data_IF_234272109576
#
_entry.id   IF_234272109576
#
_cell.length_a   1.000
_cell.length_b   1.000
_cell.length_c   1.000
_cell.angle_alpha   90.00
_cell.angle_beta   90.00
_cell.angle_gamma   90.00
#
_symmetry.space_group_name_H-M   'P 1'
#
loop_
_entity.id
_entity.type
_entity.pdbx_description
1 polymer ?
#
# COMPACT_ATOMS: atom_id res chain seq x y z
N UNK A 1 -24.38 -6.11 62.11
CA UNK A 1 -24.75 -7.29 60.74
C UNK A 1 -24.47 -7.48 59.82
N UNK A 2 -23.28 -8.59 59.78
CA UNK A 2 -22.38 -9.06 58.59
C UNK A 2 -23.56 -8.59 57.52
N UNK A 3 -22.60 -7.44 56.50
CA UNK A 3 -22.67 -7.69 54.85
C UNK A 3 -21.94 -9.16 54.64
N UNK A 4 -22.13 -9.75 53.77
CA UNK A 4 -21.91 -11.21 52.76
C UNK A 4 -20.59 -10.61 52.52
N UNK A 5 -19.68 -11.44 52.77
CA UNK A 5 -18.34 -12.25 51.64
C UNK A 5 -18.44 -12.46 50.49
N UNK A 6 -18.42 -12.08 49.49
CA UNK A 6 -18.57 -12.98 48.14
C UNK A 6 -18.43 -13.64 48.19
N UNK A 7 -18.78 -15.05 47.75
CA UNK A 7 -18.65 -16.20 47.73
C UNK A 7 -17.19 -16.63 47.13
N UNK A 8 -15.70 -16.80 47.26
CA UNK A 8 -14.79 -16.90 46.58
C UNK A 8 -15.03 -18.51 45.49
N UNK A 9 -15.39 -17.99 44.32
CA UNK A 9 -15.48 -19.34 43.44
C UNK A 9 -13.76 -19.83 44.10
N UNK A 10 -13.77 -21.01 44.62
CA UNK A 10 -12.33 -21.63 44.47
C UNK A 10 -12.31 -22.33 42.74
N UNK A 11 -11.11 -21.77 42.38
CA UNK A 11 -10.24 -22.55 40.63
C UNK A 11 -9.46 -23.68 40.90
N UNK A 12 -9.59 -24.26 40.28
CA UNK A 12 -8.64 -25.24 39.84
C UNK A 12 -7.21 -24.98 39.77
N UNK A 13 -6.07 -25.74 40.08
CA UNK A 13 -4.85 -25.03 40.19
C UNK A 13 -4.55 -25.40 38.64
N UNK A 14 -4.66 -25.35 37.81
CA UNK A 14 -4.82 -25.81 36.27
C UNK A 14 -5.17 -24.81 35.46
N UNK A 15 -6.05 -24.07 36.26
CA UNK A 15 -7.05 -22.80 36.20
C UNK A 15 -6.07 -21.36 36.34
N UNK A 16 -4.74 -21.43 37.29
CA UNK A 16 -3.93 -20.77 37.94
C UNK A 16 -3.30 -19.99 37.08
N UNK A 17 -2.40 -18.97 37.37
CA UNK A 17 -1.73 -18.61 36.62
C UNK A 17 -0.55 -17.72 37.45
N UNK A 18 0.58 -17.82 37.26
CA UNK A 18 1.24 -17.34 38.30
C UNK A 18 1.42 -15.78 38.14
N UNK A 19 1.28 -14.83 39.02
CA UNK A 19 1.23 -13.29 39.19
C UNK A 19 2.62 -12.68 38.45
N UNK A 20 3.58 -13.55 39.60
CA UNK A 20 4.96 -13.16 39.11
C UNK A 20 5.38 -13.96 37.97
N UNK A 21 5.08 -14.81 37.32
CA UNK A 21 5.33 -15.37 36.21
C UNK A 21 5.93 -14.80 34.67
N UNK A 22 6.19 -15.40 33.91
CA UNK A 22 6.10 -14.81 32.66
C UNK A 22 5.26 -14.62 31.85
N UNK A 23 3.99 -15.04 31.92
CA UNK A 23 2.67 -15.25 31.82
C UNK A 23 1.80 -13.92 32.13
N UNK A 24 2.12 -13.36 33.37
CA UNK A 24 1.19 -12.52 33.60
C UNK A 24 0.70 -11.48 33.18
N UNK A 25 1.86 -10.63 31.95
CA UNK A 25 1.29 -9.68 30.90
C UNK A 25 0.05 -10.19 30.19
N UNK A 26 -0.04 -11.56 30.30
CA UNK A 26 -1.62 -12.13 29.36
C UNK A 26 -2.75 -12.10 29.66
N UNK A 27 -2.94 -11.86 31.41
CA UNK A 27 -3.89 -11.47 32.00
C UNK A 27 -4.17 -10.64 33.12
N UNK A 28 -5.89 -10.32 33.42
CA UNK A 28 -6.10 -9.35 34.01
C UNK A 28 -6.29 -9.90 35.27
N UNK A 29 -6.50 -9.43 36.43
CA UNK A 29 -7.48 -9.25 37.54
C UNK A 29 -8.81 -10.10 37.64
N UNK A 30 -9.08 -9.12 36.32
CA UNK A 30 -11.18 -9.55 35.97
C UNK A 30 -11.06 -10.99 35.44
N UNK A 31 -9.83 -11.28 35.15
CA UNK A 31 -9.88 -13.23 34.40
C UNK A 31 -9.75 -14.26 35.74
N UNK A 32 -9.87 -13.39 36.53
CA UNK A 32 -9.88 -14.16 37.75
C UNK A 32 -9.03 -15.84 37.74
N UNK A 33 -7.88 -15.40 37.51
CA UNK A 33 -6.58 -16.56 36.96
C UNK A 33 -5.46 -16.23 38.22
N UNK A 34 -5.47 -15.37 38.57
CA UNK A 34 -4.68 -15.15 39.73
C UNK A 34 -4.97 -15.70 40.56
N UNK A 35 -4.30 -15.72 41.66
CA UNK A 35 -4.32 -16.51 43.04
C UNK A 35 -4.76 -15.40 43.96
N UNK A 36 -5.90 -15.22 44.46
CA UNK A 36 -6.37 -13.92 45.46
C UNK A 36 -5.91 -14.35 46.54
N UNK A 37 -4.98 -13.37 47.38
CA UNK A 37 -3.73 -13.94 48.43
C UNK A 37 -4.07 -12.39 49.09
N UNK A 38 -4.65 -12.73 50.26
CA UNK A 38 -4.31 -11.70 51.72
C UNK A 38 -2.53 -11.46 51.63
N UNK A 39 -2.33 -10.67 51.67
CA UNK A 39 -0.74 -9.94 52.07
C UNK A 39 0.38 -11.18 53.36
N UNK A 40 -0.56 -11.50 53.78
CA UNK A 40 -0.20 -12.55 54.71
C UNK A 40 0.36 -13.95 54.59
N UNK A 41 -0.33 -13.92 53.45
CA UNK A 41 -0.50 -15.87 52.66
C UNK A 41 0.64 -16.02 51.60
N UNK A 42 0.67 -15.00 50.58
CA UNK A 42 1.43 -15.44 49.93
C UNK A 42 3.24 -15.43 50.16
N UNK A 43 3.61 -15.43 51.45
CA UNK A 43 5.23 -15.02 51.98
C UNK A 43 5.65 -17.33 52.31
N UNK A 44 5.09 -17.74 51.11
CA UNK A 44 5.28 -19.28 51.56
C UNK A 44 5.78 -19.59 50.37
N UNK A 45 7.11 -19.85 49.82
CA UNK A 45 7.26 -19.86 48.85
C UNK A 45 7.24 -21.22 48.10
N UNK A 46 6.69 -22.69 49.11
CA UNK A 46 6.09 -23.79 49.21
C UNK A 46 4.64 -23.85 48.56
N UNK A 47 3.77 -22.87 49.10
CA UNK A 47 2.86 -23.11 48.47
C UNK A 47 2.37 -22.79 46.66
N UNK A 48 3.07 -21.56 46.31
CA UNK A 48 3.52 -21.67 44.69
C UNK A 48 3.86 -22.94 44.11
N UNK A 49 4.96 -23.52 44.83
CA UNK A 49 5.57 -24.25 44.41
C UNK A 49 4.70 -25.76 44.11
N UNK A 50 4.05 -25.97 45.21
CA UNK A 50 2.93 -26.86 45.13
C UNK A 50 1.72 -26.30 44.12
N UNK A 51 1.19 -25.38 44.12
CA UNK A 51 0.54 -25.10 42.97
C UNK A 51 0.66 -25.52 41.70
N UNK A 52 2.03 -24.67 41.52
CA UNK A 52 2.98 -25.58 40.21
C UNK A 52 2.79 -26.81 39.54
N UNK A 53 3.32 -27.49 40.94
CA UNK A 53 3.40 -29.42 40.59
C UNK A 53 1.32 -29.67 40.51
N UNK A 54 0.49 -28.81 40.69
CA UNK A 54 -0.68 -29.30 41.00
C UNK A 54 -1.57 -28.63 39.52
N UNK A 55 -0.59 -28.20 38.80
CA UNK A 55 -0.89 -28.02 37.55
C UNK A 55 -0.89 -26.37 37.14
N UNK A 56 -0.77 -25.52 37.74
CA UNK A 56 -0.75 -24.18 37.85
C UNK A 56 0.29 -23.62 37.24
N UNK A 57 -0.35 -22.53 35.56
CA UNK A 57 0.13 -22.27 34.18
C UNK A 57 1.46 -21.22 34.72
N UNK A 58 3.01 -22.11 34.47
CA UNK A 58 4.06 -20.99 35.36
C UNK A 58 4.89 -20.60 33.84
N UNK A 59 5.01 -21.50 32.74
CA UNK A 59 5.37 -21.15 31.94
C UNK A 59 4.57 -21.11 30.05
N UNK A 60 4.24 -22.21 29.99
CA UNK A 60 3.47 -22.16 28.96
C UNK A 60 1.90 -22.42 28.99
N UNK A 61 1.19 -21.87 27.63
CA UNK A 61 -0.47 -21.81 27.95
C UNK A 61 0.01 -23.21 27.29
N UNK A 62 -1.72 -23.63 27.56
CA UNK A 62 -2.16 -24.26 26.84
C UNK A 62 -3.01 -24.16 25.26
N UNK A 63 -3.20 -24.83 24.35
CA UNK A 63 -3.44 -24.32 23.17
C UNK A 63 -4.85 -23.20 23.41
N UNK A 64 -6.08 -23.86 23.87
CA UNK A 64 -7.18 -22.95 24.38
C UNK A 64 -6.81 -21.98 24.63
N UNK A 65 -6.48 -21.59 25.91
CA UNK A 65 -5.62 -20.75 26.67
C UNK A 65 -4.85 -19.75 25.55
N UNK A 66 -4.03 -20.03 24.88
CA UNK A 66 -3.19 -19.27 23.71
C UNK A 66 -4.41 -18.33 22.78
N UNK A 67 -4.69 -19.34 22.12
CA UNK A 67 -6.36 -18.61 21.60
C UNK A 67 -6.93 -17.74 21.93
N UNK A 68 -7.88 -18.44 23.34
CA UNK A 68 -8.68 -17.23 23.96
C UNK A 68 -7.53 -16.00 24.08
N UNK A 69 -6.12 -15.93 24.39
CA UNK A 69 -5.58 -14.65 24.64
C UNK A 69 -5.29 -13.61 23.71
N UNK A 70 -5.09 -14.37 22.46
CA UNK A 70 -5.15 -13.74 20.91
C UNK A 70 -6.62 -12.92 20.97
N UNK A 71 -7.71 -13.79 21.16
CA UNK A 71 -8.98 -13.24 20.82
C UNK A 71 -9.58 -12.16 21.82
N UNK A 72 -9.00 -12.25 22.52
CA UNK A 72 -9.03 -10.99 23.95
C UNK A 72 -8.24 -9.93 23.38
N UNK A 73 -7.83 -9.51 22.53
CA UNK A 73 -7.35 -8.39 22.28
C UNK A 73 -8.34 -7.57 21.45
N UNK A 74 -8.42 -8.40 20.42
CA UNK A 74 -9.80 -7.38 20.01
C UNK A 74 -11.18 -6.63 20.53
N UNK A 75 -11.38 -7.84 21.71
CA UNK A 75 -12.21 -8.00 22.75
C UNK A 75 -11.88 -6.25 23.19
N UNK A 76 -10.56 -6.51 24.09
CA UNK A 76 -9.90 -5.21 24.71
C UNK A 76 -9.96 -3.76 23.54
N UNK A 77 -9.50 -3.74 22.32
CA UNK A 77 -9.77 -2.90 21.55
C UNK A 77 -10.78 -2.15 21.58
N UNK A 78 -12.15 -2.86 21.67
CA UNK A 78 -13.49 -2.43 21.76
C UNK A 78 -13.84 -1.16 22.71
N UNK A 79 -13.03 -1.79 24.07
CA UNK A 79 -13.08 -1.16 25.42
C UNK A 79 -11.74 0.17 25.98
N UNK A 80 -11.16 -0.59 25.31
CA UNK A 80 -9.58 0.45 25.59
C UNK A 80 -8.77 -0.06 24.93
N UNK A 81 -7.94 0.86 24.14
CA UNK A 81 -7.16 0.55 23.13
C UNK A 81 -5.40 0.42 23.52
N UNK A 82 -5.39 1.17 24.74
CA UNK A 82 -3.99 0.45 25.81
C UNK A 82 -3.86 -0.54 25.91
N UNK A 83 -5.30 -1.23 26.07
CA UNK A 83 -4.76 -2.45 27.40
C UNK A 83 -5.00 -3.46 26.18
N UNK A 84 -5.45 -3.24 25.12
CA UNK A 84 -4.96 -3.86 23.64
C UNK A 84 -3.96 -4.08 23.59
N UNK A 85 -3.17 -3.16 22.72
CA UNK A 85 -1.88 -2.78 22.70
C UNK A 85 -0.97 -3.66 23.66
N UNK A 86 -1.31 -3.29 25.13
CA UNK A 86 -0.59 -3.83 25.91
C UNK A 86 -0.32 -5.45 26.22
N UNK A 87 -1.66 -6.33 25.66
CA UNK A 87 -2.17 -7.70 25.40
C UNK A 87 -1.44 -8.03 23.98
N UNK A 88 -1.50 -7.32 23.43
CA UNK A 88 -0.93 -7.38 21.77
C UNK A 88 0.58 -7.54 22.25
N UNK A 89 1.33 -6.65 22.51
CA UNK A 89 2.86 -6.75 22.82
C UNK A 89 3.10 -7.75 23.48
N UNK A 90 2.79 -8.45 24.61
CA UNK A 90 3.13 -9.35 25.49
C UNK A 90 2.64 -10.84 25.22
N UNK A 91 1.42 -10.76 24.13
CA UNK A 91 0.75 -11.96 23.52
C UNK A 91 2.29 -12.09 22.26
N UNK A 92 2.64 -11.05 21.33
CA UNK A 92 3.37 -11.65 20.70
C UNK A 92 4.86 -11.71 21.19
N UNK A 93 5.27 -11.19 22.15
CA UNK A 93 6.45 -11.53 22.41
C UNK A 93 6.37 -13.13 23.39
N UNK A 94 5.54 -14.08 23.49
CA UNK A 94 4.90 -15.04 24.02
C UNK A 94 4.99 -15.78 22.86
N UNK A 95 4.75 -15.80 21.50
CA UNK A 95 4.29 -16.08 20.18
C UNK A 95 5.98 -16.27 19.77
N UNK A 96 6.92 -15.13 19.81
CA UNK A 96 7.93 -15.30 19.57
C UNK A 96 8.98 -15.96 20.07
N UNK A 97 9.07 -16.41 21.76
CA UNK A 97 9.37 -17.09 22.03
C UNK A 97 9.20 -18.55 22.25
N UNK A 98 8.17 -18.81 21.55
CA UNK A 98 6.96 -20.37 21.78
C UNK A 98 7.34 -20.78 20.65
N UNK A 99 7.40 -19.90 19.51
CA UNK A 99 7.07 -20.24 17.88
C UNK A 99 7.93 -21.37 17.20
N UNK A 100 9.00 -22.15 17.43
CA UNK A 100 9.13 -23.63 17.15
C UNK A 100 8.57 -24.31 17.32
N UNK A 101 7.93 -24.73 18.91
CA UNK A 101 6.97 -25.58 18.97
C UNK A 101 5.38 -25.16 18.78
N UNK A 102 4.97 -23.73 18.65
CA UNK A 102 3.74 -23.63 18.07
C UNK A 102 3.93 -24.15 16.37
N UNK A 103 4.46 -23.41 15.68
CA UNK A 103 4.49 -24.59 14.50
C UNK A 103 5.05 -25.80 13.88
N UNK A 104 5.11 -26.75 15.12
CA UNK A 104 4.95 -28.07 14.75
C UNK A 104 3.69 -28.77 15.54
N UNK A 105 2.52 -27.68 15.74
CA UNK A 105 1.19 -28.29 15.79
C UNK A 105 0.52 -27.09 14.42
N UNK A 106 0.03 -27.50 13.36
CA UNK A 106 -0.17 -27.31 12.15
C UNK A 106 -1.26 -26.63 12.37
N UNK A 107 -2.69 -27.29 13.26
CA UNK A 107 -3.87 -26.43 13.84
C UNK A 107 -3.87 -25.18 14.07
N UNK A 108 -3.17 -25.34 15.49
CA UNK A 108 -3.10 -24.15 16.40
C UNK A 108 -2.33 -22.95 15.34
N UNK A 109 -0.82 -23.33 14.69
CA UNK A 109 -0.46 -22.47 13.89
C UNK A 109 -1.70 -22.08 12.54
N UNK A 110 -2.47 -22.84 12.39
CA UNK A 110 -3.64 -22.05 11.32
C UNK A 110 -4.21 -21.24 11.73
N UNK A 111 -4.65 -21.67 13.03
CA UNK A 111 -6.02 -20.89 13.76
C UNK A 111 -5.28 -19.35 14.25
N UNK A 112 -3.95 -19.20 14.85
CA UNK A 112 -3.45 -18.38 15.21
C UNK A 112 -3.62 -17.42 13.84
N UNK A 113 -3.26 -17.91 12.67
CA UNK A 113 -2.55 -16.98 11.34
C UNK A 113 -3.76 -16.24 11.35
N UNK A 114 -4.95 -16.64 11.87
CA UNK A 114 -6.10 -16.19 11.11
C UNK A 114 -6.72 -15.24 12.53
N UNK A 115 -6.60 -15.10 13.49
CA UNK A 115 -6.51 -14.29 15.06
C UNK A 115 -6.30 -13.01 14.54
N UNK A 116 -7.20 -11.86 14.81
CA UNK A 116 -7.25 -10.10 14.60
C UNK A 116 -6.14 -9.71 16.21
N UNK A 117 -4.67 -10.21 15.47
CA UNK A 117 -4.44 -9.23 17.38
C UNK A 117 -3.00 -8.72 16.76
N UNK A 118 -2.76 -8.35 15.63
CA UNK A 118 -1.29 -7.83 15.00
C UNK A 118 -2.18 -6.01 15.01
N UNK A 119 -1.35 -4.91 15.14
CA UNK A 119 -1.76 -3.65 15.04
C UNK A 119 -1.30 -3.08 13.84
N UNK A 120 -2.45 -2.44 13.14
CA UNK A 120 -2.44 -2.08 11.84
C UNK A 120 -2.15 -0.55 11.87
N UNK A 121 -1.24 -0.12 11.35
CA UNK A 121 -0.73 0.84 10.83
C UNK A 121 -1.89 2.49 10.71
N UNK A 122 -1.67 3.30 11.35
CA UNK A 122 -2.58 4.47 10.91
C UNK A 122 -1.87 5.35 10.14
N UNK A 123 -3.40 6.09 9.07
CA UNK A 123 -2.67 6.67 8.33
C UNK A 123 -2.23 7.99 8.55
N UNK A 124 -1.16 8.46 8.32
CA UNK A 124 -0.46 9.81 8.75
C UNK A 124 -0.87 11.12 8.59
N UNK A 125 -1.23 12.08 9.14
CA UNK A 125 -1.93 12.90 8.92
C UNK A 125 -1.36 13.91 7.59
N UNK A 126 -0.27 13.86 7.30
CA UNK A 126 0.28 14.51 5.84
C UNK A 126 0.01 13.16 4.37
N UNK A 127 -0.56 12.14 4.34
CA UNK A 127 -1.14 11.40 3.65
C UNK A 127 -2.54 12.16 3.60
N UNK A 128 -3.10 12.30 1.81
CA UNK A 128 -3.87 13.01 1.33
C UNK A 128 -4.84 12.22 0.62
N UNK A 129 -4.48 10.82 0.19
CA UNK A 129 -4.81 9.80 -0.34
C UNK A 129 -5.56 8.29 0.21
N UNK A 130 -5.95 7.21 -0.07
CA UNK A 130 -6.75 6.39 0.25
C UNK A 130 -5.71 5.87 1.24
N UNK A 131 -5.98 5.38 2.18
CA UNK A 131 -4.62 4.44 3.27
C UNK A 131 -5.91 2.93 3.70
N UNK A 132 -4.84 2.04 3.15
CA UNK A 132 -5.44 0.33 3.26
C UNK A 132 -6.57 0.31 4.78
N UNK A 133 -6.28 0.88 5.82
CA UNK A 133 -7.03 0.73 7.42
C UNK A 133 -8.30 1.70 6.74
N UNK A 134 -8.56 2.52 6.15
CA UNK A 134 -9.88 3.15 5.69
C UNK A 134 -10.85 1.74 5.15
N UNK A 135 -10.61 1.34 4.43
CA UNK A 135 -11.06 -0.03 4.38
C UNK A 135 -11.81 -1.10 4.68
N UNK A 136 -10.90 -0.77 6.10
CA UNK A 136 -11.36 -2.24 7.44
C UNK A 136 -12.28 -1.02 8.30
N UNK A 137 -11.84 0.26 8.44
CA UNK A 137 -13.17 1.26 9.46
C UNK A 137 -14.35 1.46 8.83
N UNK A 138 -14.35 1.84 7.22
CA UNK A 138 -15.57 1.48 6.99
C UNK A 138 -16.75 0.66 7.05
N UNK A 139 -16.08 -0.71 7.28
CA UNK A 139 -16.98 -1.96 7.77
C UNK A 139 -17.43 -2.12 9.40
N UNK A 140 -16.65 -1.31 10.07
CA UNK A 140 -17.10 -0.78 11.38
C UNK A 140 -17.30 0.14 12.10
N UNK A 141 -17.94 1.04 11.07
CA UNK A 141 -18.63 2.28 11.38
C UNK A 141 -20.61 2.27 11.64
N UNK A 142 -20.75 0.92 11.79
CA UNK A 142 -21.93 0.35 12.94
C UNK A 142 -21.65 0.21 14.17
N UNK A 143 -20.52 0.29 15.01
CA UNK A 143 -20.37 -0.21 16.46
C UNK A 143 -19.70 1.19 17.39
N UNK A 144 -20.65 1.68 17.82
CA UNK A 144 -20.37 2.77 19.06
C UNK A 144 -19.10 1.74 19.91
N UNK A 145 -18.02 2.88 19.76
CA UNK A 145 -16.99 2.23 21.06
C UNK A 145 -17.12 3.42 21.90
N UNK A 146 -17.29 1.95 23.39
CA UNK A 146 -17.95 2.52 24.51
C UNK A 146 -16.57 2.37 25.20
N UNK A 147 -16.38 3.65 25.53
CA UNK A 147 -14.88 3.70 26.36
C UNK A 147 -15.60 3.35 27.63
N UNK A 148 -15.09 1.75 28.60
CA UNK A 148 -15.19 2.01 29.51
C UNK A 148 -13.82 0.91 30.34
N UNK A 149 -12.71 1.83 30.37
CA UNK A 149 -11.56 1.51 31.40
C UNK A 149 -11.62 2.07 32.29
N UNK A 150 -11.10 1.82 33.87
CA UNK A 150 -11.24 1.89 35.34
C UNK A 150 -9.42 2.61 35.57
N UNK A 151 -8.90 2.53 34.16
CA UNK A 151 -7.62 3.23 34.68
C UNK A 151 -7.66 4.46 33.71
N UNK A 152 -7.51 5.51 34.74
CA UNK A 152 -7.39 7.00 34.35
C UNK A 152 -6.59 7.45 33.45
N UNK A 153 -5.47 7.01 33.26
CA UNK A 153 -4.23 7.67 32.43
C UNK A 153 -4.80 6.84 31.32
N UNK A 154 -5.69 6.09 31.01
CA UNK A 154 -6.25 5.72 29.66
C UNK A 154 -7.12 6.40 28.86
N UNK A 155 -7.47 7.92 29.86
CA UNK A 155 -8.33 8.85 28.66
C UNK A 155 -8.20 9.16 27.62
N UNK A 156 -7.29 9.22 26.80
CA UNK A 156 -7.04 9.63 25.69
C UNK A 156 -6.76 8.91 24.53
N UNK A 157 -6.84 8.11 23.58
CA UNK A 157 -6.33 7.22 22.98
C UNK A 157 -7.01 7.26 21.36
N UNK A 158 -6.09 7.59 20.33
CA UNK A 158 -6.68 7.04 19.29
C UNK A 158 -6.90 5.73 18.78
N UNK A 159 -8.04 4.98 17.93
CA UNK A 159 -8.61 3.95 17.38
C UNK A 159 -7.33 2.70 17.38
N UNK A 160 -6.80 1.92 17.87
CA UNK A 160 -5.96 1.20 17.21
C UNK A 160 -7.34 -0.18 16.42
N UNK A 161 -6.48 -0.42 15.54
CA UNK A 161 -7.24 -1.27 14.99
C UNK A 161 -6.18 -2.39 15.15
N UNK A 162 -6.94 -3.79 15.02
CA UNK A 162 -5.60 -5.25 15.05
C UNK A 162 -6.40 -6.17 13.97
N UNK A 163 -5.79 -7.04 13.19
CA UNK A 163 -5.52 -7.35 11.82
C UNK A 163 -4.97 -8.89 12.04
N UNK A 164 -5.51 -9.79 11.09
CA UNK A 164 -4.66 -11.09 11.09
C UNK A 164 -4.09 -11.06 10.18
N UNK A 165 -2.55 -12.19 10.83
CA UNK A 165 -1.61 -12.05 10.24
C UNK A 165 -1.45 -11.80 8.26
N UNK A 166 -2.17 -12.91 8.27
CA UNK A 166 -2.46 -13.20 6.60
C UNK A 166 -3.14 -12.09 5.84
N UNK A 167 -3.44 -10.76 6.62
CA UNK A 167 -4.43 -9.97 5.44
C UNK A 167 -3.57 -8.49 5.73
N UNK A 168 -1.94 -8.77 6.58
CA UNK A 168 -1.28 -7.18 6.90
C UNK A 168 -0.14 -7.24 6.17
N UNK A 169 0.44 -6.69 5.71
CA UNK A 169 1.65 -6.36 4.77
C UNK A 169 2.47 -5.98 5.93
N UNK A 170 3.89 -6.65 5.51
CA UNK A 170 5.15 -5.39 6.67
C UNK A 170 5.25 -4.21 5.97
N UNK A 171 5.82 -3.70 7.38
CA UNK A 171 6.11 -2.13 7.18
C UNK A 171 7.23 -1.67 6.04
N UNK A 172 7.89 -2.87 5.84
CA UNK A 172 9.29 -2.58 4.82
C UNK A 172 8.76 -2.12 3.32
N UNK A 173 7.28 -3.09 3.10
CA UNK A 173 6.67 -1.93 1.67
C UNK A 173 5.22 -1.65 1.71
N UNK A 174 5.42 -0.36 2.68
CA UNK A 174 4.51 0.53 2.85
C UNK A 174 4.19 1.56 1.99
N UNK A 175 4.98 1.97 1.35
CA UNK A 175 4.81 2.34 -0.47
C UNK A 175 4.14 2.00 -1.13
N UNK A 176 4.70 0.66 -0.91
CA UNK A 176 4.03 -0.37 -1.99
C UNK A 176 1.98 -0.30 -1.93
N UNK A 177 1.95 -0.57 -0.88
CA UNK A 177 0.48 -1.04 -0.67
C UNK A 177 -0.56 -0.81 0.21
N UNK A 178 -0.01 0.43 0.63
CA UNK A 178 -0.84 1.26 2.13
C UNK A 178 -2.03 1.82 1.48
N UNK A 179 -2.32 2.17 0.00
CA UNK A 179 -3.76 3.04 -0.13
C UNK A 179 -4.11 1.51 -0.07
N UNK A 180 -4.12 0.15 -0.61
CA UNK A 180 -5.30 -0.83 -0.65
C UNK A 180 -5.37 -1.39 0.33
N UNK A 181 -3.97 -1.82 0.70
CA UNK A 181 -4.26 -3.02 1.93
C UNK A 181 -3.22 -2.42 3.45
N UNK A 182 -3.92 -3.00 4.51
CA UNK A 182 -3.44 -2.75 5.89
C UNK A 182 -1.73 -3.00 6.12
N UNK A 183 -1.21 -2.34 6.79
CA UNK A 183 0.00 -2.48 6.78
C UNK A 183 0.39 -2.81 8.47
N UNK A 184 1.49 -3.57 8.98
CA UNK A 184 1.39 -3.72 9.89
C UNK A 184 2.50 -2.34 10.89
N UNK A 185 1.74 -1.96 12.14
CA UNK A 185 2.51 -1.24 12.76
C UNK A 185 3.24 -1.69 13.83
N UNK A 186 4.43 -1.71 12.62
CA UNK A 186 5.48 -2.16 13.96
C UNK A 186 6.15 -1.56 15.11
N UNK A 187 5.66 -0.27 15.01
CA UNK A 187 6.31 1.00 16.14
C UNK A 187 5.62 0.95 17.52
N UNK A 188 4.01 -0.36 17.34
CA UNK A 188 3.46 -0.42 18.52
C UNK A 188 4.10 -2.08 19.20
N UNK A 189 4.98 -2.80 18.29
CA UNK A 189 5.31 -4.07 19.17
C UNK A 189 6.81 -4.04 19.53
N UNK A 190 6.98 -5.21 20.58
CA UNK A 190 8.37 -5.11 21.43
C UNK A 190 9.56 -4.66 20.43
N UNK A 191 10.76 -4.18 20.66
CA UNK A 191 11.94 -3.95 20.24
C UNK A 191 12.45 -5.96 20.20
N UNK A 192 13.82 -5.76 19.36
CA UNK A 192 13.72 -7.56 19.20
C UNK A 192 13.46 -8.39 18.65
N UNK A 193 12.13 -8.40 18.01
CA UNK A 193 11.55 -9.25 17.33
C UNK A 193 11.50 -9.29 15.99
N UNK A 194 12.41 -9.77 15.09
CA UNK A 194 12.94 -10.22 14.14
C UNK A 194 12.21 -10.03 12.96
N UNK A 195 12.31 -9.24 11.64
CA UNK A 195 11.08 -9.27 10.63
C UNK A 195 10.86 -10.86 10.21
N UNK A 196 11.58 -12.15 10.31
CA UNK A 196 11.04 -13.57 9.78
C UNK A 196 10.51 -14.11 10.71
N UNK A 197 9.69 -13.70 12.17
CA UNK A 197 8.87 -13.52 12.75
C UNK A 197 7.66 -13.44 12.53
N UNK A 198 7.74 -12.05 11.79
CA UNK A 198 5.99 -11.56 11.19
C UNK A 198 6.13 -12.79 9.62
N UNK A 199 7.07 -12.94 9.21
CA UNK A 199 6.57 -13.67 7.50
C UNK A 199 6.29 -15.23 8.17
N UNK A 200 6.69 -15.76 9.26
CA UNK A 200 6.65 -17.00 9.68
C UNK A 200 4.86 -17.16 9.98
N UNK A 201 4.47 -16.20 10.61
CA UNK A 201 2.81 -16.19 10.86
C UNK A 201 2.38 -15.43 9.89
N UNK A 202 2.23 -15.20 8.77
CA UNK A 202 1.79 -15.07 7.35
C UNK A 202 1.65 -13.67 7.20
N UNK A 203 2.52 -12.48 8.06
CA UNK A 203 2.42 -11.19 7.16
C UNK A 203 3.04 -11.18 5.92
N UNK A 204 2.64 -10.74 5.03
CA UNK A 204 3.15 -10.30 3.65
C UNK A 204 4.66 -9.83 3.25
N UNK A 205 5.67 -9.94 2.69
CA UNK A 205 6.80 -9.26 2.37
C UNK A 205 6.52 -8.94 0.94
N UNK A 206 6.25 -9.99 0.18
CA UNK A 206 6.30 -10.12 -0.92
C UNK A 206 4.93 -9.28 -1.57
N UNK A 207 5.74 -8.05 -2.73
CA UNK A 207 4.29 -7.77 -3.65
C UNK A 207 4.50 -8.03 -4.50
N UNK A 208 3.32 -8.18 -5.96
CA UNK A 208 3.15 -8.41 -6.91
C UNK A 208 3.36 -7.05 -7.96
N UNK A 209 4.04 -7.31 -9.24
CA UNK A 209 3.72 -6.15 -10.22
C UNK A 209 2.42 -5.57 -10.61
N UNK A 210 0.96 -6.57 -10.25
CA UNK A 210 -0.18 -6.14 -10.09
C UNK A 210 -0.70 -5.49 -9.01
N UNK A 211 0.10 -5.64 -7.74
CA UNK A 211 -0.60 -5.12 -6.80
C UNK A 211 -0.06 -3.42 -6.46
N UNK A 212 0.90 -3.51 -6.88
CA UNK A 212 2.14 -2.06 -6.94
C UNK A 212 1.46 -0.95 -8.32
N UNK A 213 0.58 -1.75 -9.01
CA UNK A 213 0.36 -1.02 -10.19
C UNK A 213 -0.85 -0.64 -9.94
N UNK A 214 -1.73 -1.35 -9.57
CA UNK A 214 -3.35 -0.55 -8.51
C UNK A 214 -3.29 0.04 -7.60
N UNK A 215 -1.84 -0.12 -6.84
CA UNK A 215 -1.69 1.14 -5.44
C UNK A 215 -1.46 2.42 -6.41
N UNK A 216 -0.71 2.48 -7.22
CA UNK A 216 -0.06 3.60 -7.85
C UNK A 216 -1.56 3.89 -8.74
N UNK A 217 -2.22 3.57 -9.76
CA UNK A 217 -3.37 3.89 -9.67
C UNK A 217 -4.45 4.36 -8.95
N UNK A 218 -4.71 3.99 -8.05
CA UNK A 218 -5.44 4.67 -6.47
C UNK A 218 -5.17 5.81 -6.14
N UNK A 219 -3.57 6.01 -6.12
CA UNK A 219 -2.64 6.97 -5.46
C UNK A 219 -2.84 7.94 -6.76
N UNK A 220 -3.07 8.29 -7.91
CA UNK A 220 -2.99 8.76 -8.56
C UNK A 220 -4.47 9.62 -9.04
N UNK A 221 -5.58 8.48 -8.87
CA UNK A 221 -7.33 8.78 -8.67
C UNK A 221 -7.20 10.05 -8.03
N UNK A 222 -6.96 9.40 -6.32
CA UNK A 222 -7.23 10.74 -4.91
C UNK A 222 -6.73 11.61 -5.39
N UNK A 223 -5.54 11.75 -5.62
CA UNK A 223 -4.45 12.80 -5.86
C UNK A 223 -5.24 13.87 -6.74
N UNK A 224 -5.63 13.54 -8.19
CA UNK A 224 -6.66 13.60 -9.33
C UNK A 224 -7.72 14.66 -8.47
N UNK A 225 -8.96 14.03 -7.80
CA UNK A 225 -9.44 14.31 -7.55
C UNK A 225 -9.35 15.40 -5.93
N UNK A 226 -8.25 15.08 -5.54
CA UNK A 226 -7.80 16.49 -4.29
C UNK A 226 -7.44 17.57 -4.72
N UNK A 227 -6.20 17.90 -5.84
CA UNK A 227 -5.91 18.90 -6.60
C UNK A 227 -6.74 20.05 -6.57
N UNK A 228 -7.96 19.46 -6.68
CA UNK A 228 -9.17 20.58 -7.06
C UNK A 228 -9.13 21.26 -5.35
N UNK A 229 -9.05 20.60 -4.26
CA UNK A 229 -8.99 21.19 -3.29
C UNK A 229 -7.94 22.08 -2.42
N UNK A 230 -6.83 21.62 -3.34
CA UNK A 230 -5.62 23.13 -3.09
C UNK A 230 -4.72 22.32 -1.25
N UNK A 231 -4.57 20.91 -1.22
CA UNK A 231 -4.33 20.33 0.02
C UNK A 231 -2.54 19.72 0.04
N UNK A 232 -2.59 19.21 -1.00
CA UNK A 232 -1.58 18.24 -1.66
C UNK A 232 0.03 18.14 -1.06
N UNK A 233 0.73 17.80 -0.52
CA UNK A 233 2.02 17.86 -0.10
C UNK A 233 2.63 16.68 -1.38
N UNK A 234 2.92 17.49 -2.05
CA UNK A 234 3.84 17.20 -3.22
C UNK A 234 5.00 16.22 -3.28
N UNK A 235 5.99 16.80 -1.86
CA UNK A 235 6.83 15.68 -1.75
C UNK A 235 6.74 14.35 -1.29
N UNK A 236 5.40 14.84 -0.41
CA UNK A 236 5.53 13.14 -0.36
C UNK A 236 4.92 12.46 -1.36
N UNK A 237 4.05 12.78 -1.80
CA UNK A 237 3.18 12.27 -3.47
C UNK A 237 4.53 11.33 -4.44
N UNK A 238 5.59 12.85 -4.37
CA UNK A 238 6.79 12.44 -5.81
C UNK A 238 7.53 11.38 -4.48
N UNK A 239 8.02 11.38 -3.05
CA UNK A 239 8.51 10.00 -2.87
C UNK A 239 7.88 8.55 -2.56
N UNK A 240 6.47 8.78 -2.50
CA UNK A 240 5.68 7.44 -2.69
C UNK A 240 5.95 6.78 -3.61
N UNK A 241 5.69 7.69 -5.45
CA UNK A 241 5.60 7.33 -6.57
C UNK A 241 6.51 7.16 -7.12
N UNK A 242 7.68 7.70 -6.67
CA UNK A 242 8.86 7.08 -6.93
C UNK A 242 9.61 5.71 -6.41
N UNK A 243 9.37 5.66 -5.09
CA UNK A 243 9.40 4.33 -4.84
C UNK A 243 8.81 2.97 -5.04
N UNK A 244 7.57 3.28 -5.71
CA UNK A 244 6.64 2.59 -6.57
C UNK A 244 7.35 1.94 -7.91
N UNK A 245 8.15 3.58 -8.42
CA UNK A 245 8.64 3.31 -10.00
C UNK A 245 9.92 2.11 -9.93
N UNK A 246 10.62 2.66 -8.64
CA UNK A 246 12.19 1.92 -8.26
C UNK A 246 12.00 0.78 -8.29
N UNK A 247 10.83 0.40 -7.51
CA UNK A 247 10.31 -1.40 -7.41
C UNK A 247 9.82 -1.96 -8.59
N UNK A 248 9.06 -1.45 -9.70
CA UNK A 248 8.77 -2.19 -10.67
C UNK A 248 9.62 -2.22 -11.80
N UNK A 249 10.71 -1.18 -11.77
CA UNK A 249 11.83 -1.34 -12.30
C UNK A 249 12.68 -2.37 -11.88
N UNK A 250 13.17 -2.39 -10.54
CA UNK A 250 13.95 -3.95 -10.20
C UNK A 250 13.09 -5.32 -10.53
N UNK A 251 12.05 -5.01 -10.38
CA UNK A 251 11.18 -6.65 -10.20
C UNK A 251 11.32 -6.75 -11.81
N UNK A 252 11.05 -5.65 -12.62
CA UNK A 252 11.39 -5.91 -13.84
C UNK A 252 12.55 -6.12 -14.74
N UNK A 253 13.86 -5.57 -14.24
CA UNK A 253 14.85 -6.10 -14.32
C UNK A 253 15.50 -7.35 -14.23
N UNK A 254 15.20 -7.53 -12.81
CA UNK A 254 15.44 -8.82 -12.30
C UNK A 254 15.30 -9.88 -12.90
N UNK A 255 13.80 -9.63 -13.69
CA UNK A 255 13.39 -10.84 -14.26
C UNK A 255 13.79 -11.08 -15.98
N UNK A 256 14.40 -9.84 -16.52
CA UNK A 256 14.70 -9.32 -17.94
C UNK A 256 15.68 -10.94 -18.20
N UNK A 257 16.32 -11.82 -17.27
CA UNK A 257 16.48 -13.68 -17.85
C UNK A 257 15.92 -14.50 -18.72
N UNK A 258 14.19 -14.20 -19.19
CA UNK A 258 13.42 -15.01 -19.52
C UNK A 258 12.46 -13.82 -20.26
N UNK A 259 12.41 -14.01 -21.53
CA UNK A 259 11.67 -13.72 -22.48
C UNK A 259 10.36 -14.00 -22.28
N UNK A 260 9.61 -14.89 -21.70
CA UNK A 260 8.62 -15.54 -21.49
C UNK A 260 8.08 -14.81 -20.33
N UNK A 261 8.59 -14.31 -19.55
CA UNK A 261 8.47 -13.81 -17.93
C UNK A 261 8.38 -12.24 -18.59
N UNK A 262 9.14 -11.87 -19.20
CA UNK A 262 8.90 -10.37 -19.95
C UNK A 262 7.86 -10.17 -20.19
N UNK A 263 7.33 -10.96 -21.11
CA UNK A 263 6.15 -10.69 -21.96
C UNK A 263 4.81 -10.71 -20.83
N UNK A 264 4.78 -11.91 -19.87
CA UNK A 264 3.71 -11.67 -18.94
C UNK A 264 3.30 -10.60 -18.36
N UNK A 265 4.64 -10.15 -17.56
CA UNK A 265 4.70 -8.80 -16.92
C UNK A 265 4.36 -7.56 -17.58
N UNK A 266 4.82 -7.60 -18.49
CA UNK A 266 4.09 -6.36 -20.10
C UNK A 266 2.63 -7.03 -20.56
N UNK A 267 2.41 -7.42 -20.29
CA UNK A 267 1.05 -8.03 -20.88
C UNK A 267 0.24 -7.56 -19.57
N UNK A 268 0.48 -7.89 -18.13
CA UNK A 268 0.42 -7.31 -16.89
C UNK A 268 0.09 -5.75 -16.78
N UNK A 269 1.20 -4.95 -17.32
CA UNK A 269 1.38 -3.37 -17.12
C UNK A 269 0.34 -3.26 -18.22
N UNK A 270 0.29 -3.50 -19.51
CA UNK A 270 -0.32 -3.12 -20.80
C UNK A 270 -1.87 -2.82 -20.12
N UNK A 271 -2.04 -3.03 -19.63
CA UNK A 271 -3.87 -2.98 -18.64
C UNK A 271 -3.97 -1.47 -18.15
N UNK A 272 -2.87 -0.93 -17.99
CA UNK A 272 -2.21 0.44 -17.02
C UNK A 272 -2.48 1.18 -18.34
N UNK A 273 -2.12 1.00 -19.50
CA UNK A 273 -1.14 1.85 -20.62
C UNK A 273 -2.08 2.89 -20.94
N UNK A 274 -3.43 3.07 -20.62
CA UNK A 274 -4.40 4.15 -20.80
C UNK A 274 -5.08 4.78 -19.28
N UNK A 275 -4.48 4.48 -18.52
CA UNK A 275 -4.24 5.36 -16.95
C UNK A 275 -3.39 6.20 -16.84
N UNK A 276 -3.90 7.11 -15.98
CA UNK A 276 -3.13 8.21 -15.12
C UNK A 276 -2.01 7.55 -14.37
N UNK A 277 -1.00 7.46 -14.49
CA UNK A 277 0.11 6.65 -13.36
C UNK A 277 1.11 7.13 -13.63
N UNK A 278 1.72 8.17 -14.25
CA UNK A 278 3.41 8.60 -14.55
C UNK A 278 2.62 9.92 -14.22
N UNK A 279 3.74 10.30 -12.90
CA UNK A 279 3.82 11.82 -12.70
C UNK A 279 4.88 12.26 -13.13
N UNK A 280 4.56 13.88 -13.74
CA UNK A 280 5.54 14.46 -14.50
C UNK A 280 5.16 15.48 -14.36
N UNK A 281 5.90 16.79 -13.78
CA UNK A 281 5.54 18.07 -13.46
C UNK A 281 4.61 17.92 -12.07
N UNK A 282 4.37 17.48 -11.39
CA UNK A 282 2.85 17.31 -10.62
C UNK A 282 2.25 16.76 -10.86
N UNK A 283 2.05 16.05 -12.55
CA UNK A 283 1.00 15.73 -12.99
C UNK A 283 0.79 14.57 -13.04
N UNK A 284 -0.11 13.59 -13.09
CA UNK A 284 -0.22 12.31 -13.40
C UNK A 284 -0.67 12.26 -15.08
N UNK A 285 -0.17 11.73 -15.46
CA UNK A 285 -0.62 11.52 -17.31
C UNK A 285 -0.34 9.30 -17.66
N UNK A 286 -1.20 9.52 -18.60
CA UNK A 286 -0.86 8.03 -19.51
C UNK A 286 0.57 7.48 -19.81
N UNK A 287 0.34 6.43 -19.60
CA UNK A 287 1.90 5.55 -20.74
C UNK A 287 2.00 6.10 -22.15
N UNK A 288 0.57 5.65 -22.78
CA UNK A 288 0.61 6.00 -23.55
C UNK A 288 0.97 7.54 -24.77
N UNK A 289 1.14 8.71 -23.51
CA UNK A 289 1.07 9.65 -24.24
C UNK A 289 2.53 9.91 -23.40
N UNK A 290 3.79 9.09 -23.47
CA UNK A 290 4.46 9.57 -22.77
C UNK A 290 5.89 8.72 -24.20
N UNK A 291 6.66 9.58 -24.18
CA UNK A 291 7.71 9.40 -25.00
C UNK A 291 9.47 9.43 -24.58
N UNK A 292 10.28 8.51 -23.94
CA UNK A 292 11.44 9.28 -23.59
C UNK A 292 12.46 10.34 -23.91
N UNK A 293 12.37 11.02 -25.58
CA UNK A 293 12.55 12.14 -26.47
C UNK A 293 11.55 12.29 -27.15
N UNK A 294 11.62 13.56 -27.48
CA UNK A 294 10.54 14.48 -28.05
C UNK A 294 11.26 16.20 -28.31
N UNK A 295 11.26 16.56 -29.49
CA UNK A 295 11.70 17.77 -29.87
C UNK A 295 11.19 18.97 -29.75
N UNK A 296 9.83 18.96 -29.50
CA UNK A 296 9.28 19.66 -28.88
C UNK A 296 8.53 19.30 -27.97
N UNK A 297 8.07 19.90 -26.49
CA UNK A 297 6.82 19.48 -26.04
C UNK A 297 5.19 19.90 -26.41
N UNK A 298 5.10 18.72 -26.59
CA UNK A 298 3.41 18.47 -27.51
C UNK A 298 2.47 18.25 -26.02
N UNK A 299 2.36 18.35 -24.81
CA UNK A 299 1.22 18.41 -23.58
C UNK A 299 0.56 19.03 -23.93
N UNK A 300 -1.09 18.85 -23.70
CA UNK A 300 -1.59 17.09 -23.45
C UNK A 300 -1.09 16.01 -23.96
N UNK A 301 -0.71 16.18 -25.39
CA UNK A 301 -0.88 14.86 -26.45
C UNK A 301 0.42 14.42 -26.45
N UNK A 302 1.93 14.68 -26.11
CA UNK A 302 2.54 14.19 -26.21
C UNK A 302 3.78 14.73 -24.83
N UNK A 303 3.74 14.06 -24.00
CA UNK A 303 4.67 14.78 -22.80
C UNK A 303 6.53 13.51 -23.12
N UNK A 304 7.24 14.69 -22.80
CA UNK A 304 8.75 14.46 -22.97
C UNK A 304 9.43 13.99 -21.44
N UNK A 305 10.37 13.13 -21.34
CA UNK A 305 10.90 12.72 -20.34
C UNK A 305 12.32 13.31 -20.09
N UNK A 306 12.47 14.74 -21.33
CA UNK A 306 13.85 15.33 -21.38
C UNK A 306 14.29 16.37 -20.15
N UNK A 307 13.23 16.57 -19.15
CA UNK A 307 13.53 17.27 -18.03
C UNK A 307 13.48 16.22 -16.77
N UNK A 308 12.90 14.98 -17.15
CA UNK A 308 12.46 13.87 -16.15
C UNK A 308 13.55 12.87 -15.66
N UNK A 309 14.84 13.53 -15.42
CA UNK A 309 16.36 12.54 -15.61
C UNK A 309 15.89 11.20 -14.39
N UNK A 310 15.46 11.67 -13.24
CA UNK A 310 14.94 10.58 -12.62
C UNK A 310 14.34 9.13 -13.15
N UNK A 311 13.32 9.66 -13.50
CA UNK A 311 12.18 8.24 -14.40
C UNK A 311 13.07 8.01 -15.58
N UNK A 312 13.83 8.75 -16.57
CA UNK A 312 14.72 8.46 -18.13
C UNK A 312 15.51 7.55 -17.21
N UNK A 313 16.12 7.51 -16.17
CA UNK A 313 17.32 6.82 -15.54
C UNK A 313 16.18 5.16 -15.63
N UNK A 314 14.87 5.20 -14.99
CA UNK A 314 14.60 3.51 -14.83
C UNK A 314 14.21 2.94 -15.84
N UNK A 315 14.82 2.61 -16.85
CA UNK A 315 14.86 1.61 -18.29
C UNK A 315 14.09 0.45 -18.10
N UNK A 316 14.34 -0.30 -16.88
CA UNK A 316 13.45 -1.26 -16.81
C UNK A 316 11.88 -0.83 -16.83
N UNK A 317 11.45 -0.05 -16.11
CA UNK A 317 9.96 0.53 -15.92
C UNK A 317 9.78 1.01 -17.07
N UNK A 318 10.53 1.78 -17.98
CA UNK A 318 10.15 2.13 -19.32
C UNK A 318 9.35 1.24 -20.20
N UNK A 319 10.46 0.24 -19.73
CA UNK A 319 9.96 -0.67 -21.31
C UNK A 319 8.92 -1.66 -20.68
N UNK A 320 8.70 -2.25 -19.09
CA UNK A 320 7.34 -2.05 -19.04
C UNK A 320 6.28 -1.68 -19.12
N UNK A 321 6.24 -0.73 -19.08
CA UNK A 321 5.21 -0.15 -19.88
C UNK A 321 4.99 0.17 -20.89
N UNK A 322 5.81 -0.08 -22.02
CA UNK A 322 5.91 0.24 -23.31
C UNK A 322 5.98 1.42 -23.58
N UNK A 323 6.95 2.33 -22.92
CA UNK A 323 6.75 4.05 -23.53
C UNK A 323 8.24 3.80 -24.35
N UNK A 324 7.51 4.57 -25.44
CA UNK A 324 8.40 4.35 -26.87
C UNK A 324 9.65 5.14 -26.89
N UNK A 325 10.70 5.44 -27.31
CA UNK A 325 11.67 6.00 -27.63
C UNK A 325 11.97 7.08 -27.84
N UNK A 326 10.87 7.28 -29.09
CA UNK A 326 10.62 8.71 -29.60
C UNK A 326 9.38 8.55 -30.15
N UNK A 327 8.70 9.07 -30.45
CA UNK A 327 7.05 9.37 -31.30
C UNK A 327 7.29 8.40 -32.88
N UNK A 328 6.99 7.57 -33.16
CA UNK A 328 6.05 7.64 -34.66
C UNK A 328 5.65 8.12 -35.38
N UNK A 329 5.66 8.53 -36.74
CA UNK A 329 4.65 9.28 -37.38
C UNK A 329 3.37 8.89 -37.28
N UNK A 330 2.83 7.46 -37.43
CA UNK A 330 1.90 7.55 -37.20
C UNK A 330 0.86 7.45 -35.42
N UNK A 331 1.51 7.46 -34.73
CA UNK A 331 1.00 8.15 -33.91
C UNK A 331 0.86 9.34 -33.71
N UNK A 332 1.63 10.66 -34.49
CA UNK A 332 1.70 12.28 -34.22
C UNK A 332 0.62 11.95 -35.77
N UNK A 333 0.34 11.17 -36.61
CA UNK A 333 -0.70 11.28 -37.85
C UNK A 333 -1.98 11.15 -37.03
N UNK A 334 -1.93 10.17 -36.24
CA UNK A 334 -3.39 9.60 -35.38
C UNK A 334 -4.11 10.99 -34.50
N UNK A 335 -3.31 11.45 -33.71
CA UNK A 335 -3.16 12.64 -33.29
C UNK A 335 -3.56 14.14 -34.27
N UNK A 336 -2.98 14.41 -35.30
CA UNK A 336 -3.36 15.12 -36.42
C UNK A 336 -4.98 15.18 -37.15
N UNK A 337 -5.29 13.91 -37.32
CA UNK A 337 -6.42 13.78 -37.79
C UNK A 337 -7.47 13.69 -36.64
N UNK A 338 -7.61 13.26 -35.40
CA UNK A 338 -8.07 13.80 -34.27
C UNK A 338 -8.57 14.68 -34.22
N UNK A 339 -7.65 16.24 -34.41
CA UNK A 339 -7.58 17.29 -34.13
C UNK A 339 -8.63 18.03 -35.49
N UNK A 340 -8.50 17.54 -36.58
CA UNK A 340 -9.21 17.47 -37.98
C UNK A 340 -10.68 17.12 -37.90
N UNK A 341 -10.70 16.19 -36.92
CA UNK A 341 -12.05 15.50 -36.49
C UNK A 341 -12.87 16.09 -35.65
N UNK A 342 -12.20 16.98 -34.75
CA UNK A 342 -12.68 17.70 -33.84
C UNK A 342 -13.16 19.35 -34.52
N UNK A 343 -12.18 19.85 -35.24
CA UNK A 343 -12.06 21.22 -35.76
C UNK A 343 -12.84 20.98 -36.93
N UNK A 344 -12.27 20.26 -37.63
CA UNK A 344 -12.75 20.68 -39.27
C UNK A 344 -12.59 21.84 -40.03
N UNK A 345 -13.56 22.70 -39.83
CA UNK A 345 -14.24 24.14 -40.23
C UNK A 345 -13.93 24.74 -39.51
N UNK A 346 -14.17 24.83 -38.10
CA UNK A 346 -14.10 25.29 -36.80
C UNK A 346 -12.78 25.73 -36.65
N UNK A 347 -12.50 27.48 -36.03
CA UNK A 347 -11.77 28.13 -35.67
C UNK A 347 -11.22 27.32 -34.49
N UNK A 348 -9.77 27.27 -34.42
CA UNK A 348 -8.81 26.63 -33.14
C UNK A 348 -8.36 28.01 -32.35
N UNK A 349 -8.26 28.00 -31.22
CA UNK A 349 -7.68 29.04 -30.84
C UNK A 349 -6.34 29.02 -30.85
N UNK A 350 -5.52 30.02 -29.84
CA UNK A 350 -4.45 30.30 -30.06
C UNK A 350 -3.43 28.94 -29.41
N UNK A 351 -3.46 28.79 -27.68
CA UNK A 351 -3.49 27.52 -27.44
C UNK A 351 -2.99 25.98 -28.63
N UNK A 352 -4.71 25.60 -29.27
CA UNK A 352 -4.57 24.88 -30.19
C UNK A 352 -4.15 24.90 -30.84
N UNK A 353 -3.54 25.91 -31.64
CA UNK A 353 -3.07 26.36 -33.32
C UNK A 353 -1.60 26.36 -32.86
N UNK A 354 -0.94 26.65 -31.94
CA UNK A 354 0.17 26.37 -31.33
C UNK A 354 0.69 24.64 -31.06
N UNK A 355 0.14 23.84 -30.34
CA UNK A 355 -0.07 22.59 -30.21
C UNK A 355 0.06 22.20 -31.36
N UNK A 356 -0.92 21.95 -32.13
CA UNK A 356 -0.86 22.23 -33.70
C UNK A 356 0.38 22.32 -34.21
N UNK A 357 0.92 22.82 -34.38
CA UNK A 357 2.27 23.52 -35.13
C UNK A 357 3.30 22.48 -34.55
N UNK A 358 3.14 22.41 -32.97
CA UNK A 358 4.16 21.88 -32.09
C UNK A 358 3.86 20.58 -32.60
N UNK A 359 3.11 19.66 -32.80
CA UNK A 359 2.38 18.38 -33.60
C UNK A 359 2.94 17.87 -35.31
N UNK A 360 2.84 19.03 -35.76
CA UNK A 360 3.66 18.88 -37.27
C UNK A 360 5.12 19.09 -37.44
N UNK A 361 6.01 19.81 -35.89
CA UNK A 361 7.38 19.99 -36.29
C UNK A 361 7.74 18.73 -35.64
N UNK A 362 6.54 17.85 -34.69
CA UNK A 362 7.48 16.36 -34.22
C UNK A 362 7.00 15.70 -35.27
N UNK A 363 5.96 15.55 -35.94
CA UNK A 363 5.70 15.03 -37.35
C UNK A 363 6.77 14.34 -38.37
N UNK A 364 7.38 16.01 -38.40
CA UNK A 364 8.49 16.26 -39.68
C UNK A 364 10.05 15.47 -39.09
N UNK A 365 10.41 15.46 -37.52
CA UNK A 365 11.12 14.91 -36.98
C UNK A 365 10.97 12.97 -36.82
N UNK A 366 9.73 12.95 -36.82
CA UNK A 366 9.46 11.39 -36.82
C UNK A 366 9.90 11.00 -37.96
N UNK A 367 9.12 11.30 -39.01
CA UNK A 367 9.50 10.80 -40.45
C UNK A 367 10.81 10.57 -40.99
N UNK A 368 11.40 11.40 -40.80
CA UNK A 368 13.37 11.41 -41.16
C UNK A 368 13.56 9.57 -40.24
N UNK A 369 13.46 9.68 -39.02
CA UNK A 369 13.67 8.37 -38.55
C UNK A 369 12.83 7.44 -39.13
N UNK A 370 11.84 7.41 -39.54
CA UNK A 370 10.66 6.18 -39.92
C UNK A 370 11.00 5.94 -41.61
N UNK A 371 12.05 6.58 -42.04
CA UNK A 371 12.75 6.57 -43.62
C UNK A 371 11.05 6.40 -44.54
N UNK A 372 10.21 7.51 -44.10
CA UNK A 372 9.10 7.46 -44.78
C UNK A 372 8.74 8.30 -46.31
N UNK A 373 8.42 7.15 -47.28
CA UNK A 373 8.41 8.34 -48.28
C UNK A 373 7.39 9.42 -48.34
N UNK A 374 7.82 9.97 -49.17
CA UNK A 374 6.92 11.23 -49.02
C UNK A 374 5.42 11.04 -50.10
N UNK A 375 5.46 9.73 -50.58
CA UNK A 375 3.93 9.71 -51.35
C UNK A 375 3.21 9.09 -50.33
N UNK A 376 3.34 8.83 -49.02
CA UNK A 376 2.20 8.28 -48.19
C UNK A 376 1.72 9.65 -46.98
N UNK A 377 2.00 10.90 -47.42
CA UNK A 377 1.25 11.77 -46.76
C UNK A 377 1.42 12.79 -47.75
N UNK A 378 0.16 12.59 -48.59
CA UNK A 378 -0.70 13.44 -49.32
C UNK A 378 -1.54 14.82 -49.65
N UNK A 379 -2.08 14.01 -48.06
CA UNK A 379 -3.12 15.38 -47.53
C UNK A 379 -2.74 15.38 -45.95
N UNK A 380 -2.55 16.75 -45.74
CA UNK A 380 -1.92 17.43 -44.89
C UNK A 380 -3.52 18.26 -44.59
N UNK A 381 -3.26 18.86 -42.92
CA UNK A 381 -4.32 19.99 -42.93
C UNK A 381 -3.35 20.76 -42.17
N UNK A 382 -3.40 21.75 -42.39
CA UNK A 382 -2.32 23.45 -41.72
C UNK A 382 -3.35 24.24 -41.11
N UNK A 383 -3.10 25.01 -40.06
CA UNK A 383 -4.25 25.62 -39.46
C UNK A 383 -3.60 27.10 -40.56
N UNK A 384 -4.65 27.81 -40.74
CA UNK A 384 -4.28 28.82 -41.35
C UNK A 384 -4.55 30.30 -40.46
N UNK A 385 -4.30 31.69 -41.44
CA UNK A 385 -4.31 32.78 -40.20
C UNK A 385 -5.93 32.88 -39.32
N UNK A 386 -6.60 32.49 -39.58
CA UNK A 386 -8.16 31.97 -38.55
C UNK A 386 -8.13 31.03 -37.80
N UNK A 387 -6.67 29.93 -37.72
CA UNK A 387 -6.71 28.95 -36.85
C UNK A 387 -7.87 27.73 -37.55
N UNK A 388 -8.25 28.07 -38.79
CA UNK A 388 -9.03 26.93 -39.58
C UNK A 388 -8.29 25.52 -40.19
N UNK A 389 -8.66 24.75 -40.56
CA UNK A 389 -7.92 23.90 -41.06
C UNK A 389 -7.68 23.28 -42.21
N UNK A 390 -7.69 24.00 -43.64
CA UNK A 390 -7.92 23.94 -44.88
C UNK A 390 -6.92 22.83 -45.40
N UNK A 391 -7.65 22.08 -46.25
CA UNK A 391 -6.19 20.46 -46.79
C UNK A 391 -5.05 21.60 -47.75
N UNK A 392 -4.08 21.14 -47.39
CA UNK A 392 -2.99 21.01 -47.80
C UNK A 392 -2.21 20.36 -48.61
N UNK A 393 -2.17 20.23 -49.73
CA UNK A 393 -1.43 18.91 -50.29
C UNK A 393 -0.07 19.09 -50.87
N UNK A 394 0.97 18.01 -49.83
CA UNK A 394 2.04 18.04 -49.99
C UNK A 394 2.63 17.68 -51.77
N UNK A 395 2.51 18.24 -52.60
CA UNK A 395 3.02 17.86 -53.58
C UNK A 395 4.31 18.23 -53.80
N UNK A 396 5.14 17.47 -53.95
CA UNK A 396 6.29 17.39 -54.47
C UNK A 396 7.48 18.30 -53.75
N UNK A 397 7.44 18.86 -52.92
CA UNK A 397 8.76 19.98 -52.31
C UNK A 397 9.95 19.63 -51.47
N UNK A 398 10.26 18.02 -51.35
CA UNK A 398 10.82 17.36 -50.55
C UNK A 398 12.07 17.21 -51.65
N UNK A 399 12.02 17.21 -52.86
CA UNK A 399 13.14 17.26 -53.91
C UNK A 399 13.93 18.45 -54.25
N UNK A 400 13.87 19.40 -53.10
CA UNK A 400 15.09 20.12 -53.20
C UNK A 400 15.98 20.93 -52.20
N UNK A 401 17.26 20.15 -51.89
CA UNK A 401 17.99 20.18 -51.27
C UNK A 401 18.66 19.82 -49.55
#
# INVERSE_FOLDING_TARGET
MYSNSSEQSLRHPSELVDRKGLLNGLFKEEDERFVILDLNTYSKPTRLTTLARLGMTTIKLSENLLIDRGKSIQNLAATCAHCALDRCVQFVRYLNREITSIESNQELFSELKTLQFLPVKSKSKDWVWSWGLDRITKSIESSKIIYDCNNIDHKHIIPVHFESPINLYSNTVLELVCSIHPVLDRSCLPLGIFSQFFGNIGVKKDVSLLLALENLLVISNDVCTNEKEGSTDSQLVNSTVVAIYKFLNETFTKQMLSEERMQSLTETADRFRNENILLLNGIFVKPCQVVVQIPEDCSPDFYGLNAAYSLKSMKGFLKLLQIDDRCSAAQVLSKLEMYKSKYGLKEMNEDEVKLYVRLLKVLVSSMKFDNWEAASVQDLFIPDTKGILPLFRMYVLMKVQ
#
